data_IF_652548985893
#
_entry.id   IF_652548985893
#
_cell.length_a   1.000
_cell.length_b   1.000
_cell.length_c   1.000
_cell.angle_alpha   90.00
_cell.angle_beta   90.00
_cell.angle_gamma   90.00
#
_symmetry.space_group_name_H-M   'P 1'
#
loop_
_entity.id
_entity.type
_entity.pdbx_description
1 polymer ?
#
# COMPACT_ATOMS: atom_id res chain seq x y z
N UNK A 1 -19.95 -5.06 9.54
CA UNK A 1 -19.04 -3.96 9.20
C UNK A 1 -19.62 -4.26 7.45
N UNK A 2 -19.92 -2.66 6.65
CA UNK A 2 -19.58 -2.57 5.17
C UNK A 2 -19.33 -1.54 4.56
N UNK A 3 -18.83 -1.21 3.72
CA UNK A 3 -18.21 -0.10 3.44
C UNK A 3 -18.76 -0.07 1.71
N UNK A 4 -18.53 0.81 0.75
CA UNK A 4 -18.87 0.96 -0.61
C UNK A 4 -17.96 2.46 -1.06
N UNK A 5 -17.04 1.82 -1.78
CA UNK A 5 -16.20 2.59 -2.11
C UNK A 5 -16.24 3.38 -3.77
N UNK A 6 -16.58 4.28 -3.62
CA UNK A 6 -17.03 4.54 -5.41
C UNK A 6 -16.31 5.92 -6.08
N UNK A 7 -15.44 5.83 -6.62
CA UNK A 7 -15.01 6.93 -7.43
C UNK A 7 -15.52 7.10 -8.89
N UNK A 8 -16.02 8.48 -9.43
CA UNK A 8 -16.44 8.93 -10.21
C UNK A 8 -15.66 10.07 -10.90
N UNK A 9 -16.39 10.51 -12.11
CA UNK A 9 -15.47 11.84 -12.85
C UNK A 9 -15.74 12.81 -12.20
N UNK A 10 -15.08 13.80 -12.00
CA UNK A 10 -16.00 15.36 -10.75
C UNK A 10 -16.85 15.96 -11.79
N UNK A 11 -16.49 16.47 -13.27
CA UNK A 11 -17.35 17.38 -14.37
C UNK A 11 -18.87 16.66 -14.89
N UNK A 12 -18.65 14.77 -14.61
CA UNK A 12 -19.65 14.53 -15.04
C UNK A 12 -20.66 13.18 -14.81
N UNK A 13 -19.72 12.66 -13.12
CA UNK A 13 -20.11 11.76 -12.74
C UNK A 13 -20.05 10.00 -13.45
N UNK A 14 -19.44 10.22 -14.40
CA UNK A 14 -19.28 8.78 -14.89
C UNK A 14 -18.50 8.03 -13.98
N UNK A 15 -18.72 6.70 -13.44
CA UNK A 15 -18.24 6.05 -12.97
C UNK A 15 -17.06 5.16 -13.28
N UNK A 16 -15.72 5.26 -12.58
CA UNK A 16 -14.62 5.07 -12.71
C UNK A 16 -14.43 3.13 -12.11
N UNK A 17 -14.69 3.29 -11.00
CA UNK A 17 -14.60 2.26 -9.91
C UNK A 17 -15.91 1.99 -9.30
N UNK A 18 -16.30 1.19 -8.74
CA UNK A 18 -17.55 1.26 -7.81
C UNK A 18 -16.93 -0.42 -6.87
N UNK A 19 -16.21 -0.25 -5.59
CA UNK A 19 -16.22 -1.64 -4.85
C UNK A 19 -17.10 -1.90 -3.42
N UNK A 20 -16.99 -2.63 -2.64
CA UNK A 20 -17.23 -3.21 -1.53
C UNK A 20 -17.22 -4.03 -0.88
N UNK A 21 -17.32 -3.82 0.47
CA UNK A 21 -16.80 -4.74 1.61
C UNK A 21 -17.52 -5.26 2.39
N UNK A 22 -17.52 -6.16 2.68
CA UNK A 22 -18.56 -6.64 3.92
C UNK A 22 -20.15 -7.24 3.21
N UNK A 23 -21.11 -7.39 4.51
CA UNK A 23 -22.30 -8.19 3.84
C UNK A 23 -23.19 -6.81 3.68
N UNK A 24 -23.38 -6.41 2.48
CA UNK A 24 -23.70 -5.33 1.67
C UNK A 24 -24.06 -5.38 0.12
N UNK A 25 -24.94 -5.38 -0.24
CA UNK A 25 -25.56 -5.15 -1.24
C UNK A 25 -25.11 -3.96 -2.44
N UNK A 26 -25.56 -4.58 -3.86
CA UNK A 26 -24.45 -3.43 -5.13
C UNK A 26 -25.34 -2.12 -4.95
N UNK A 27 -24.75 -1.03 -4.79
CA UNK A 27 -25.39 0.20 -4.65
C UNK A 27 -26.43 -0.01 -6.46
N UNK A 28 -27.83 0.31 -6.64
CA UNK A 28 -28.17 0.56 -7.70
C UNK A 28 -27.36 1.91 -8.64
N UNK A 29 -27.80 1.72 -9.95
CA UNK A 29 -26.98 3.11 -10.70
C UNK A 29 -27.95 4.14 -10.26
N UNK A 30 -28.98 4.16 -10.27
CA UNK A 30 -30.01 5.58 -9.63
C UNK A 30 -29.34 5.98 -8.61
N UNK A 31 -29.34 4.78 -7.27
CA UNK A 31 -28.56 5.76 -5.90
C UNK A 31 -26.96 6.21 -6.84
N UNK A 32 -26.11 5.50 -7.19
CA UNK A 32 -24.92 6.27 -7.62
C UNK A 32 -25.35 7.30 -8.11
N UNK A 33 -25.82 7.18 -9.27
CA UNK A 33 -26.48 8.80 -9.56
C UNK A 33 -27.27 9.88 -9.15
N UNK A 34 -28.14 9.54 -7.79
CA UNK A 34 -28.20 10.92 -6.92
C UNK A 34 -27.25 10.99 -5.72
N UNK A 35 -26.31 10.19 -5.99
CA UNK A 35 -25.28 10.82 -4.93
C UNK A 35 -24.24 11.41 -5.41
N UNK A 36 -24.02 11.55 -6.71
CA UNK A 36 -23.55 12.33 -8.01
C UNK A 36 -24.51 13.88 -7.87
N UNK A 37 -25.86 13.68 -7.67
CA UNK A 37 -26.36 14.62 -7.76
C UNK A 37 -26.35 15.99 -7.27
N UNK A 38 -26.53 15.11 -5.66
CA UNK A 38 -26.23 15.93 -4.49
C UNK A 38 -25.09 16.67 -4.37
N UNK A 39 -23.91 15.76 -4.76
CA UNK A 39 -22.35 16.67 -4.96
C UNK A 39 -22.42 17.40 -6.10
N UNK A 40 -23.12 17.71 -7.21
CA UNK A 40 -23.08 18.62 -8.35
C UNK A 40 -23.97 19.46 -7.69
N UNK A 41 -25.16 19.58 -6.91
CA UNK A 41 -25.82 20.31 -6.65
C UNK A 41 -25.03 21.09 -5.57
N UNK A 42 -24.18 20.91 -4.92
CA UNK A 42 -24.26 21.16 -3.95
C UNK A 42 -22.70 22.08 -4.08
N UNK A 43 -21.82 21.77 -5.59
CA UNK A 43 -20.74 22.52 -6.28
C UNK A 43 -21.04 23.35 -7.22
N UNK A 44 -22.81 23.44 -7.63
CA UNK A 44 -23.46 24.43 -8.15
C UNK A 44 -23.82 25.77 -7.71
N UNK A 45 -23.74 25.48 -5.91
CA UNK A 45 -24.15 26.65 -5.05
C UNK A 45 -22.25 26.96 -4.19
N UNK A 46 -21.35 26.72 -4.87
CA UNK A 46 -19.49 27.02 -4.16
C UNK A 46 -20.15 26.22 -2.98
N UNK A 47 -21.00 25.16 -2.52
CA UNK A 47 -20.95 24.54 -0.93
C UNK A 47 -20.12 23.27 -1.56
N UNK A 48 -18.96 22.83 -0.53
CA UNK A 48 -18.34 21.49 -0.32
C UNK A 48 -19.22 20.85 0.53
N UNK A 49 -19.72 19.44 0.10
CA UNK A 49 -20.92 18.26 1.09
C UNK A 49 -19.05 17.32 1.40
N UNK A 50 -18.75 17.69 2.29
CA UNK A 50 -18.28 16.64 3.07
C UNK A 50 -18.03 15.24 4.14
N UNK A 51 -19.54 15.60 4.39
CA UNK A 51 -19.74 13.96 5.02
C UNK A 51 -21.70 14.58 5.55
N UNK A 52 -21.83 13.62 5.59
CA UNK A 52 -23.63 12.65 6.15
C UNK A 52 -23.73 11.87 6.32
N UNK A 53 -24.37 12.13 7.94
CA UNK A 53 -24.55 10.93 9.01
C UNK A 53 -26.10 10.23 8.80
N UNK A 54 -25.91 9.08 8.63
CA UNK A 54 -26.99 8.43 8.51
C UNK A 54 -27.50 7.46 9.91
N UNK A 55 -28.42 7.05 10.09
CA UNK A 55 -29.03 6.63 11.42
C UNK A 55 -27.71 5.38 12.11
N UNK A 56 -27.63 4.47 10.78
CA UNK A 56 -26.54 3.88 11.32
C UNK A 56 -25.00 3.92 10.48
N UNK A 57 -24.67 4.90 9.81
CA UNK A 57 -23.27 4.74 9.25
C UNK A 57 -23.12 6.46 8.22
N UNK A 58 -22.08 6.31 7.86
CA UNK A 58 -22.06 7.58 7.24
C UNK A 58 -21.68 7.40 5.62
N UNK A 59 -21.85 8.96 4.93
CA UNK A 59 -21.71 9.02 3.57
C UNK A 59 -20.62 10.18 3.74
N UNK A 60 -19.27 9.83 2.94
CA UNK A 60 -18.18 10.73 2.85
C UNK A 60 -17.77 11.26 1.01
N UNK A 61 -17.93 12.88 1.04
CA UNK A 61 -17.41 12.74 -0.49
C UNK A 61 -15.80 13.70 -0.26
N UNK A 62 -15.43 13.53 -1.55
CA UNK A 62 -14.01 14.07 -1.42
C UNK A 62 -13.67 14.23 -3.02
N UNK A 63 -13.13 15.60 -3.03
CA UNK A 63 -12.92 15.80 -4.92
C UNK A 63 -11.41 15.87 -4.80
N UNK A 64 -10.69 15.59 -5.80
CA UNK A 64 -9.16 14.96 -5.43
C UNK A 64 -9.08 15.79 -6.99
N UNK A 65 -7.90 16.69 -6.99
CA UNK A 65 -7.40 17.37 -7.96
C UNK A 65 -8.51 17.94 -8.78
N UNK A 66 -9.62 17.92 -8.67
CA UNK A 66 -10.74 18.83 -9.25
C UNK A 66 -11.06 17.58 -10.57
N UNK A 67 -10.74 16.26 -10.75
CA UNK A 67 -11.05 15.59 -11.46
C UNK A 67 -11.76 14.08 -11.54
N UNK A 68 -11.48 13.85 -10.19
CA UNK A 68 -11.92 12.48 -9.92
C UNK A 68 -13.09 13.18 -8.06
N UNK A 69 -14.11 12.54 -8.07
CA UNK A 69 -14.70 12.55 -6.83
C UNK A 69 -14.52 11.21 -6.35
N UNK A 70 -14.57 10.95 -5.03
CA UNK A 70 -14.60 10.07 -4.49
C UNK A 70 -15.64 10.29 -3.20
N UNK A 71 -16.89 8.85 -3.26
CA UNK A 71 -17.73 8.75 -2.19
C UNK A 71 -17.81 7.68 -1.34
N UNK A 72 -17.41 7.62 -0.14
CA UNK A 72 -17.37 6.63 0.91
C UNK A 72 -18.58 6.14 1.60
N UNK A 73 -19.20 5.16 1.51
CA UNK A 73 -20.03 5.13 2.55
C UNK A 73 -20.09 4.03 3.26
N UNK A 74 -20.07 3.94 4.71
CA UNK A 74 -19.50 3.01 5.88
C UNK A 74 -20.65 2.76 6.72
N UNK A 75 -20.74 1.61 7.26
CA UNK A 75 -21.21 1.25 8.92
C UNK A 75 -20.27 0.77 9.62
N UNK A 76 -20.18 1.04 11.08
CA UNK A 76 -19.22 0.72 12.05
C UNK A 76 -18.12 0.70 11.59
N UNK A 77 -17.41 2.07 10.96
CA UNK A 77 -16.27 2.03 10.88
C UNK A 77 -16.01 3.84 11.38
N UNK A 78 -15.04 4.16 11.96
CA UNK A 78 -14.69 5.29 12.62
C UNK A 78 -14.58 6.48 10.81
N UNK A 79 -14.87 7.94 10.86
CA UNK A 79 -14.73 8.60 9.96
C UNK A 79 -13.20 9.14 9.15
N UNK A 80 -12.33 9.00 10.31
CA UNK A 80 -11.21 8.81 9.66
C UNK A 80 -10.86 7.81 8.92
N UNK A 81 -11.13 6.52 9.62
CA UNK A 81 -11.07 5.14 8.81
C UNK A 81 -10.98 5.53 7.47
N UNK A 82 -12.70 5.95 6.87
CA UNK A 82 -13.06 6.30 5.91
C UNK A 82 -12.32 7.05 5.11
N UNK A 83 -12.09 7.81 5.75
CA UNK A 83 -11.11 9.07 4.88
C UNK A 83 -10.18 8.26 4.49
N UNK A 84 -8.91 7.65 5.43
CA UNK A 84 -7.89 7.38 4.98
C UNK A 84 -8.37 6.11 3.85
N UNK A 85 -9.02 5.37 4.11
CA UNK A 85 -9.51 4.17 2.71
C UNK A 85 -9.81 5.26 1.35
N UNK A 86 -10.08 6.41 1.13
CA UNK A 86 -10.32 7.41 0.01
C UNK A 86 -8.98 7.62 0.20
N UNK A 87 -8.45 8.20 0.70
CA UNK A 87 -6.66 9.26 0.22
C UNK A 87 -6.04 8.05 -0.20
N UNK A 88 -5.99 6.77 0.57
CA UNK A 88 -5.47 5.47 0.02
C UNK A 88 -6.03 4.88 -1.22
N UNK A 89 -6.83 4.93 -1.77
CA UNK A 89 -7.17 4.08 -3.03
C UNK A 89 -6.94 5.27 -4.11
N UNK A 90 -7.13 7.26 -3.64
CA UNK A 90 -6.33 8.21 -4.56
C UNK A 90 -4.94 7.86 -4.75
N UNK A 91 -4.39 7.40 -3.57
CA UNK A 91 -2.84 7.40 -3.95
C UNK A 91 -2.71 6.10 -4.76
N UNK A 92 -3.32 4.86 -4.66
CA UNK A 92 -3.12 3.62 -5.22
C UNK A 92 -3.41 4.34 -6.98
N UNK A 93 -4.28 5.14 -6.86
CA UNK A 93 -4.22 5.36 -8.60
C UNK A 93 -3.48 6.13 -9.19
N UNK A 94 -2.86 6.73 -8.23
CA UNK A 94 -1.29 7.76 -8.35
C UNK A 94 -0.24 7.12 -8.76
N UNK A 95 0.01 6.16 -7.97
CA UNK A 95 0.62 5.30 -7.67
C UNK A 95 0.68 4.09 -8.99
N UNK A 96 -0.03 3.79 -9.32
CA UNK A 96 -0.64 2.81 -10.71
C UNK A 96 -0.60 3.92 -12.21
N UNK A 97 -1.22 4.75 -11.98
CA UNK A 97 -0.82 5.57 -13.60
C UNK A 97 -0.33 6.96 -13.63
N UNK A 98 0.31 7.10 -12.25
CA UNK A 98 0.82 8.54 -12.40
C UNK A 98 -0.22 9.81 -12.52
N UNK A 99 0.53 11.09 -11.86
CA UNK A 99 -0.15 12.20 -11.47
C UNK A 99 -0.84 12.97 -12.62
N UNK A 100 -0.48 13.33 -13.49
CA UNK A 100 -0.77 13.84 -14.76
C UNK A 100 -1.76 12.73 -15.19
N UNK A 101 -1.90 11.91 -16.00
CA UNK A 101 -3.02 10.90 -15.98
C UNK A 101 -4.13 11.00 -15.31
N UNK A 102 -3.79 11.45 -14.31
CA UNK A 102 -5.63 11.89 -13.37
C UNK A 102 -5.67 13.30 -13.86
N UNK A 103 -5.18 14.14 -13.68
CA UNK A 103 -4.88 15.56 -14.17
C UNK A 103 -5.17 16.22 -15.12
N UNK A 104 -5.61 14.63 -15.86
CA UNK A 104 -6.11 15.22 -17.38
C UNK A 104 -6.69 13.89 -18.02
N UNK A 105 -7.58 13.35 -17.90
CA UNK A 105 -8.61 11.93 -18.19
C UNK A 105 -9.18 12.67 -19.64
N UNK A 106 -8.61 12.52 -20.70
CA UNK A 106 -9.09 12.11 -22.23
C UNK A 106 -9.76 11.61 -22.47
N UNK A 107 -9.91 10.07 -22.24
CA UNK A 107 -10.43 8.93 -22.61
C UNK A 107 -11.04 8.18 -21.21
N UNK A 108 -12.06 8.02 -20.61
CA UNK A 108 -12.95 7.51 -19.68
C UNK A 108 -12.11 5.75 -19.48
N UNK A 109 -12.64 5.49 -20.67
CA UNK A 109 -12.32 4.05 -21.10
C UNK A 109 -10.85 3.48 -21.08
N UNK A 110 -9.83 4.06 -22.03
CA UNK A 110 -8.67 3.98 -21.89
C UNK A 110 -7.99 3.89 -20.28
N UNK A 111 -8.59 5.17 -19.33
CA UNK A 111 -8.30 5.01 -18.19
C UNK A 111 -8.83 3.95 -17.43
N UNK A 112 -9.91 3.83 -17.50
CA UNK A 112 -10.05 2.31 -16.87
C UNK A 112 -9.05 1.11 -17.15
N UNK A 113 -9.04 0.92 -18.21
CA UNK A 113 -7.80 -0.15 -18.06
C UNK A 113 -6.76 0.10 -18.11
N UNK A 114 -5.55 1.13 -17.96
CA UNK A 114 -4.75 1.59 -17.38
C UNK A 114 -4.70 1.37 -15.94
N UNK A 115 -5.82 1.33 -15.19
CA UNK A 115 -5.94 1.50 -13.95
C UNK A 115 -6.55 -0.24 -13.18
N UNK A 116 -6.65 -0.97 -14.11
CA UNK A 116 -6.90 -2.58 -13.78
C UNK A 116 -6.27 -3.04 -13.05
N UNK A 117 -4.97 -2.44 -12.73
CA UNK A 117 -3.81 -3.33 -12.00
C UNK A 117 -3.81 -2.32 -10.69
N UNK A 118 -4.41 -1.60 -10.47
CA UNK A 118 -4.56 -0.77 -9.06
C UNK A 118 -6.11 -1.47 -8.54
N UNK A 119 -6.77 -2.12 -9.23
CA UNK A 119 -8.17 -2.56 -8.31
C UNK A 119 -7.76 -3.34 -7.49
N UNK A 120 -6.92 -4.27 -7.50
CA UNK A 120 -6.13 -5.78 -6.77
C UNK A 120 -6.00 -4.86 -5.31
N UNK A 121 -5.25 -3.45 -5.41
CA UNK A 121 -4.19 -2.72 -4.66
C UNK A 121 -5.90 -1.97 -3.51
N UNK A 122 -6.37 -1.88 -4.24
CA UNK A 122 -7.47 -1.12 -3.80
C UNK A 122 -8.60 -2.01 -2.57
N UNK A 123 -8.78 -3.38 -3.33
CA UNK A 123 -9.23 -4.44 -2.66
C UNK A 123 -8.76 -4.67 -1.58
N UNK A 124 -7.01 -4.61 -1.39
CA UNK A 124 -6.22 -5.23 -0.63
C UNK A 124 -6.52 -3.96 0.45
N UNK A 125 -6.68 -3.06 -0.07
CA UNK A 125 -6.61 -1.53 1.27
C UNK A 125 -7.71 -1.87 1.90
N UNK A 126 -8.90 -1.97 1.11
CA UNK A 126 -10.20 -2.48 2.01
C UNK A 126 -10.36 -3.61 3.11
N UNK A 127 -9.52 -4.43 2.65
CA UNK A 127 -9.13 -5.57 3.68
C UNK A 127 -8.63 -4.96 4.47
N UNK A 128 -7.74 -4.34 4.55
CA UNK A 128 -6.99 -3.93 5.67
C UNK A 128 -7.47 -2.86 6.99
N UNK A 129 -8.86 -1.80 6.10
CA UNK A 129 -9.53 -0.93 6.88
C UNK A 129 -9.18 -1.47 8.48
N UNK A 130 -9.89 -2.37 9.07
CA UNK A 130 -9.89 -2.80 10.24
C UNK A 130 -9.31 -2.43 10.98
N UNK A 131 -7.56 -2.61 10.78
CA UNK A 131 -6.68 -2.38 11.44
C UNK A 131 -6.18 -1.17 11.89
N UNK A 132 -6.26 -0.65 12.94
CA UNK A 132 -6.00 0.51 13.70
C UNK A 132 -4.21 0.97 13.41
N UNK A 133 -3.90 0.61 12.50
CA UNK A 133 -2.65 0.75 12.12
C UNK A 133 -2.47 0.43 10.56
N UNK A 134 -4.04 0.76 9.57
CA UNK A 134 -3.84 0.81 8.40
C UNK A 134 -2.93 1.37 7.82
N UNK A 135 -2.20 2.77 8.49
CA UNK A 135 -1.00 3.50 8.15
C UNK A 135 0.10 2.81 8.04
N UNK A 136 0.81 2.29 8.95
CA UNK A 136 1.84 1.54 9.54
C UNK A 136 1.99 0.42 8.40
N UNK A 137 3.70 0.31 8.26
CA UNK A 137 4.30 -0.75 7.95
C UNK A 137 4.65 -1.61 8.72
N UNK A 138 3.97 -2.91 8.39
CA UNK A 138 4.01 -3.89 9.03
C UNK A 138 5.94 -4.41 8.86
N UNK A 139 6.37 -4.82 9.91
CA UNK A 139 8.13 -5.08 10.13
C UNK A 139 7.95 -6.78 11.05
N UNK A 140 9.31 -7.37 10.95
CA UNK A 140 9.91 -8.16 12.01
C UNK A 140 11.37 -8.03 12.23
N UNK A 141 11.49 -7.96 13.44
CA UNK A 141 12.65 -7.98 14.36
C UNK A 141 13.17 -9.33 14.11
N UNK A 142 14.43 -8.66 13.83
CA UNK A 142 15.69 -9.70 13.91
C UNK A 142 16.73 -9.75 14.62
N UNK A 143 17.51 -10.51 15.44
CA UNK A 143 18.79 -10.28 15.70
C UNK A 143 19.95 -9.97 14.69
N UNK A 144 19.48 -10.03 13.61
CA UNK A 144 20.73 -10.16 12.42
C UNK A 144 20.16 -9.03 11.31
N UNK A 145 19.35 -8.00 11.85
CA UNK A 145 19.14 -6.89 11.14
C UNK A 145 20.35 -5.79 10.91
N UNK A 146 21.01 -5.41 11.50
CA UNK A 146 22.18 -4.73 11.49
C UNK A 146 23.14 -5.31 10.65
N UNK A 147 23.67 -6.78 10.70
CA UNK A 147 24.25 -7.51 9.40
C UNK A 147 23.65 -7.31 8.19
N UNK A 148 22.25 -7.84 8.32
CA UNK A 148 21.27 -7.33 6.72
C UNK A 148 21.51 -6.16 6.27
N UNK A 149 21.33 -5.14 7.35
CA UNK A 149 21.36 -3.73 6.74
C UNK A 149 22.98 -3.37 5.88
N UNK A 150 24.24 -3.51 6.48
CA UNK A 150 25.52 -3.33 6.09
C UNK A 150 25.65 -4.37 4.37
N UNK A 151 25.14 -5.86 4.43
CA UNK A 151 25.32 -6.19 3.36
C UNK A 151 24.15 -5.35 1.73
N UNK A 152 23.08 -4.90 3.04
CA UNK A 152 21.66 -4.59 1.58
C UNK A 152 22.45 -2.92 1.42
N UNK A 153 23.42 -2.25 2.05
CA UNK A 153 23.91 -0.85 1.81
C UNK A 153 24.95 -1.48 0.56
N UNK A 154 26.17 -2.51 0.64
CA UNK A 154 26.59 -2.78 0.14
C UNK A 154 25.86 -3.03 -1.60
N UNK A 155 24.85 -4.11 -1.33
CA UNK A 155 24.06 -4.31 -2.33
C UNK A 155 23.28 -2.91 -3.24
N UNK A 156 22.99 -2.51 -2.59
CA UNK A 156 22.06 -0.83 -2.97
C UNK A 156 23.14 0.03 -3.75
N UNK A 157 24.62 -0.22 -3.39
CA UNK A 157 25.77 0.74 -4.13
C UNK A 157 25.80 -0.35 -5.05
N UNK A 158 25.68 -1.50 -5.21
CA UNK A 158 26.23 -2.22 -6.56
C UNK A 158 25.06 -2.15 -7.82
N UNK A 159 23.44 -2.19 -7.66
CA UNK A 159 22.61 -2.03 -8.57
C UNK A 159 22.14 -0.08 -8.82
N UNK A 160 22.90 0.88 -7.74
CA UNK A 160 22.80 1.89 -8.04
C UNK A 160 21.26 2.92 -7.47
N UNK A 161 20.31 1.69 -6.55
CA UNK A 161 19.38 2.35 -6.19
C UNK A 161 19.74 2.68 -4.62
N UNK A 162 19.41 3.96 -4.18
CA UNK A 162 19.08 4.58 -2.54
C UNK A 162 18.02 3.72 -1.66
N UNK A 163 17.48 3.06 -2.79
CA UNK A 163 15.64 2.45 -2.36
C UNK A 163 15.69 1.22 -2.12
N UNK A 164 16.32 0.37 -0.80
CA UNK A 164 16.38 -1.06 -1.07
C UNK A 164 16.03 -1.29 0.45
N UNK A 165 15.40 -3.05 0.29
CA UNK A 165 14.68 -3.30 1.32
C UNK A 165 14.51 -5.10 1.05
N UNK A 166 14.86 -5.44 2.83
CA UNK A 166 14.88 -7.29 2.69
C UNK A 166 13.35 -7.46 3.67
N UNK A 167 12.62 -8.34 2.83
CA UNK A 167 11.19 -8.66 3.60
C UNK A 167 11.47 -10.31 3.75
N UNK A 168 11.00 -10.39 4.99
CA UNK A 168 10.97 -11.85 5.56
C UNK A 168 9.07 -11.67 5.49
N UNK A 169 8.17 -13.15 4.93
CA UNK A 169 6.81 -13.03 4.49
C UNK A 169 5.97 -11.91 4.25
N UNK A 170 6.50 -10.78 3.10
CA UNK A 170 6.15 -9.71 2.91
C UNK A 170 5.92 -8.78 3.93
N UNK A 171 7.01 -8.51 5.02
CA UNK A 171 7.16 -7.38 6.28
C UNK A 171 8.63 -7.09 6.10
N UNK A 172 8.54 -5.75 6.41
CA UNK A 172 10.51 -4.94 6.38
C UNK A 172 10.62 -5.97 7.45
N UNK A 173 12.51 -6.66 7.22
CA UNK A 173 12.94 -7.03 8.36
C UNK A 173 14.21 -5.72 8.52
N UNK A 174 14.62 -5.36 7.25
CA UNK A 174 15.71 -4.20 7.31
C UNK A 174 15.51 -3.06 5.99
N UNK A 175 16.10 -2.47 5.75
CA UNK A 175 15.60 -1.39 5.07
C UNK A 175 16.89 -0.15 4.93
N UNK A 176 17.10 0.09 3.90
CA UNK A 176 18.39 1.47 3.36
C UNK A 176 17.64 2.37 4.01
N UNK A 177 18.68 4.03 4.62
CA UNK A 177 18.26 5.24 4.82
C UNK A 177 17.03 5.76 4.09
N UNK A 178 17.51 5.75 2.39
CA UNK A 178 17.03 5.95 1.59
C UNK A 178 15.14 5.07 1.08
N UNK A 179 15.35 3.85 2.15
CA UNK A 179 13.76 3.24 2.03
C UNK A 179 12.73 3.96 3.25
N UNK A 180 14.39 4.06 4.33
CA UNK A 180 13.26 4.38 5.43
C UNK A 180 12.52 6.11 5.15
N UNK A 181 13.11 6.82 4.37
CA UNK A 181 13.14 8.58 3.75
C UNK A 181 12.06 8.62 3.16
N UNK A 182 11.41 7.01 2.26
CA UNK A 182 9.99 6.88 1.84
C UNK A 182 9.25 7.52 2.37
N UNK A 183 8.41 8.62 1.84
CA UNK A 183 6.60 8.86 2.65
C UNK A 183 5.82 7.81 2.94
N UNK A 184 5.41 7.32 4.77
CA UNK A 184 4.59 6.43 4.63
C UNK A 184 3.70 5.88 3.86
N UNK A 185 3.19 6.79 3.18
CA UNK A 185 2.05 6.50 1.76
C UNK A 185 2.40 5.47 1.12
N UNK A 186 3.88 5.91 0.10
CA UNK A 186 4.65 5.25 -0.41
C UNK A 186 4.70 4.21 -0.40
N UNK A 187 5.71 4.45 0.76
CA UNK A 187 6.30 2.37 1.36
C UNK A 187 4.87 1.61 1.62
N UNK A 188 3.68 2.53 2.08
CA UNK A 188 2.63 1.18 2.09
C UNK A 188 2.00 0.76 1.13
N UNK A 189 2.09 0.93 0.22
CA UNK A 189 1.45 1.06 -1.18
C UNK A 189 2.32 0.45 -2.14
N UNK A 190 3.65 0.31 -1.60
CA UNK A 190 4.55 -0.69 -2.21
C UNK A 190 4.33 -2.01 -1.46
N UNK A 191 4.33 -1.99 -0.20
CA UNK A 191 3.71 -3.20 0.23
C UNK A 191 2.37 -4.28 0.35
N UNK A 192 1.12 -3.48 0.12
CA UNK A 192 0.26 -3.49 -0.76
C UNK A 192 0.22 -4.03 -2.30
N UNK A 193 1.16 -3.57 -2.79
CA UNK A 193 1.41 -4.15 -4.04
C UNK A 193 1.49 -5.77 -4.19
N UNK A 194 2.92 -5.55 -3.64
CA UNK A 194 3.47 -7.11 -2.40
C UNK A 194 2.24 -7.96 -2.35
N UNK A 195 1.43 -7.85 -1.05
CA UNK A 195 0.45 -8.24 -1.01
C UNK A 195 -0.64 -8.51 -1.50
N UNK A 196 -1.20 -7.92 -2.37
CA UNK A 196 -1.96 -8.26 -3.67
C UNK A 196 -1.80 -8.76 -4.92
N UNK A 197 0.20 -9.24 -4.87
CA UNK A 197 0.37 -9.83 -6.00
C UNK A 197 0.31 -11.56 -5.35
N UNK A 198 -0.15 -12.24 -6.38
CA UNK A 198 0.08 -13.52 -6.44
C UNK A 198 1.45 -14.17 -6.61
N UNK A 199 2.06 -13.27 -6.91
CA UNK A 199 4.23 -13.38 -7.02
C UNK A 199 4.63 -12.75 -6.58
N UNK A 200 5.82 -13.40 -5.97
CA UNK A 200 6.80 -12.79 -5.18
C UNK A 200 7.97 -11.84 -6.32
N UNK A 201 7.75 -12.63 -7.18
CA UNK A 201 8.50 -11.66 -7.84
C UNK A 201 7.87 -10.83 -8.65
N UNK A 202 8.68 -9.89 -9.01
CA UNK A 202 7.68 -8.56 -8.96
C UNK A 202 8.68 -7.20 -10.12
N UNK A 203 8.30 -6.99 -11.02
CA UNK A 203 9.40 -5.98 -12.20
C UNK A 203 8.08 -4.84 -12.52
N UNK A 204 7.89 -4.28 -12.43
CA UNK A 204 6.51 -3.21 -12.36
C UNK A 204 6.86 -1.37 -12.49
N UNK A 205 6.63 -0.81 -13.44
CA UNK A 205 6.35 0.59 -12.97
C UNK A 205 5.93 1.13 -11.89
N UNK A 206 6.12 2.01 -10.99
CA UNK A 206 5.24 2.81 -10.41
C UNK A 206 5.42 3.91 -10.26
N UNK A 207 4.48 5.02 -9.53
CA UNK A 207 5.01 6.48 -9.07
C UNK A 207 4.58 6.56 -7.68
N UNK A 208 5.61 7.33 -7.32
CA UNK A 208 5.20 7.77 -5.53
C UNK A 208 4.41 8.66 -5.59
N UNK A 209 3.81 8.91 -5.11
CA UNK A 209 1.96 9.89 -4.65
C UNK A 209 2.56 11.03 -4.18
N UNK A 210 3.64 10.94 -2.79
CA UNK A 210 3.96 11.80 -2.12
C UNK A 210 5.57 12.57 -2.46
N UNK A 211 6.57 11.40 -2.74
CA UNK A 211 7.66 11.97 -3.23
C UNK A 211 7.71 12.16 -4.77
N UNK A 212 7.36 11.95 -5.42
CA UNK A 212 7.38 11.69 -6.57
C UNK A 212 6.16 11.36 -7.59
N UNK A 213 5.52 12.07 -7.65
CA UNK A 213 3.78 11.64 -8.52
C UNK A 213 3.63 11.88 -9.64
N UNK A 214 4.89 12.64 -10.39
CA UNK A 214 5.19 12.66 -11.93
C UNK A 214 6.09 11.95 -12.79
N UNK A 215 7.18 11.10 -11.78
CA UNK A 215 8.17 10.20 -12.27
C UNK A 215 7.65 9.05 -11.89
N UNK A 216 7.97 7.53 -13.17
CA UNK A 216 7.71 6.66 -12.65
C UNK A 216 8.85 6.29 -12.43
N UNK A 217 9.09 5.32 -11.38
CA UNK A 217 10.25 4.37 -10.56
C UNK A 217 9.99 2.74 -11.13
N UNK A 218 10.82 1.82 -11.07
CA UNK A 218 10.43 0.79 -11.03
C UNK A 218 10.90 -0.07 -10.07
N UNK A 219 9.73 -0.78 -9.56
CA UNK A 219 9.57 -1.50 -8.12
C UNK A 219 9.92 -2.83 -8.64
N UNK A 220 10.82 -3.34 -8.22
CA UNK A 220 11.38 -4.63 -8.34
C UNK A 220 11.13 -5.53 -7.12
N UNK A 221 10.90 -6.70 -7.04
CA UNK A 221 10.72 -7.96 -6.06
C UNK A 221 11.45 -9.16 -6.36
N UNK A 222 12.41 -9.36 -5.82
CA UNK A 222 13.55 -10.54 -6.18
C UNK A 222 13.06 -11.39 -5.23
N UNK A 223 12.76 -12.77 -5.16
CA UNK A 223 12.92 -13.92 -4.43
C UNK A 223 14.11 -14.00 -3.81
N UNK A 224 14.72 -14.22 -3.20
CA UNK A 224 15.63 -15.30 -2.56
C UNK A 224 15.77 -16.61 -1.82
N UNK A 225 14.39 -16.95 -0.90
CA UNK A 225 14.14 -17.84 -0.79
C UNK A 225 12.81 -17.83 -0.43
N UNK A 226 12.10 -19.12 -0.18
CA UNK A 226 10.47 -19.30 -0.56
C UNK A 226 9.77 -18.27 0.75
N UNK A 227 10.74 -17.38 1.82
CA UNK A 227 10.16 -16.46 2.44
C UNK A 227 10.59 -14.87 2.76
N UNK A 228 11.79 -14.80 1.75
CA UNK A 228 12.82 -14.00 1.71
C UNK A 228 12.67 -13.25 0.63
N UNK A 229 12.36 -11.97 0.00
CA UNK A 229 12.57 -11.24 -1.13
C UNK A 229 13.23 -9.99 -0.82
N UNK A 230 13.69 -9.26 -1.59
CA UNK A 230 14.97 -7.97 -1.36
C UNK A 230 13.50 -7.31 -2.47
N UNK A 231 13.80 -5.63 -2.14
CA UNK A 231 13.09 -4.99 -2.85
C UNK A 231 13.90 -3.56 -3.37
N UNK A 232 13.78 -3.29 -4.18
CA UNK A 232 14.43 -2.07 -4.67
C UNK A 232 14.00 -1.02 -6.11
N UNK A 233 13.77 0.50 -5.45
CA UNK A 233 12.91 1.06 -6.35
C UNK A 233 14.19 1.58 -7.48
N UNK A 234 14.48 1.28 -8.62
CA UNK A 234 15.43 1.45 -9.39
C UNK A 234 14.99 2.67 -10.62
N UNK A 235 15.78 2.77 -11.82
CA UNK A 235 15.17 3.53 -12.52
C UNK A 235 14.75 2.26 -13.65
N UNK A 236 15.38 2.71 -15.04
CA UNK A 236 15.18 1.59 -16.69
C UNK A 236 16.36 0.57 -16.23
N UNK A 237 17.37 1.22 -15.67
CA UNK A 237 18.82 -0.24 -15.91
C UNK A 237 18.47 -0.33 -14.66
N UNK A 238 19.33 -1.86 -14.06
CA UNK A 238 19.73 -2.51 -14.73
C UNK A 238 18.56 -3.77 -14.82
N UNK A 239 18.22 -4.83 -16.04
CA UNK A 239 17.24 -5.31 -16.46
C UNK A 239 16.88 -6.28 -15.21
N UNK A 240 15.60 -6.56 -15.12
CA UNK A 240 15.09 -7.25 -14.01
C UNK A 240 16.65 -8.88 -14.01
N UNK A 241 16.39 -9.41 -15.51
CA UNK A 241 17.24 -10.79 -15.13
C UNK A 241 18.83 -10.83 -14.70
N UNK A 242 19.34 -9.31 -15.15
CA UNK A 242 20.78 -8.85 -14.28
C UNK A 242 20.53 -8.66 -13.11
N UNK A 243 19.49 -8.20 -12.74
CA UNK A 243 19.35 -7.86 -11.14
C UNK A 243 19.18 -9.03 -10.37
N UNK A 244 18.19 -9.96 -11.09
CA UNK A 244 18.20 -11.00 -10.48
C UNK A 244 19.33 -12.52 -10.44
N UNK A 245 20.00 -12.46 -11.55
CA UNK A 245 21.74 -13.32 -11.36
C UNK A 245 22.73 -12.49 -10.26
N UNK A 246 22.63 -11.20 -10.32
CA UNK A 246 23.41 -10.53 -8.92
C UNK A 246 22.90 -10.50 -8.11
N UNK A 247 21.55 -10.74 -7.79
CA UNK A 247 21.20 -10.73 -6.21
C UNK A 247 21.33 -11.88 -6.24
N UNK A 248 21.21 -13.05 -6.73
CA UNK A 248 21.29 -14.56 -6.45
C UNK A 248 22.93 -15.08 -6.30
N UNK A 249 23.71 -14.14 -7.09
CA UNK A 249 25.48 -14.07 -6.55
C UNK A 249 25.54 -13.55 -5.35
N UNK A 250 25.01 -12.10 -5.04
CA UNK A 250 25.27 -11.68 -3.72
C UNK A 250 25.16 -12.18 -2.42
N UNK A 251 23.64 -12.56 -2.43
CA UNK A 251 23.17 -12.93 -1.40
C UNK A 251 23.36 -14.38 -1.24
N UNK A 252 23.45 -15.46 -1.95
CA UNK A 252 24.01 -16.75 -1.71
C UNK A 252 25.05 -17.06 -0.46
N UNK A 253 26.35 -16.13 -0.71
CA UNK A 253 27.22 -15.90 0.47
C UNK A 253 26.40 -15.90 1.95
N UNK A 254 25.34 -14.91 1.66
CA UNK A 254 24.95 -14.37 3.10
C UNK A 254 23.69 -15.42 3.13
N UNK A 255 23.37 -16.46 2.58
CA UNK A 255 21.94 -17.17 2.67
C UNK A 255 21.38 -17.68 4.17
N UNK A 256 22.00 -18.31 4.91
CA UNK A 256 22.02 -18.44 6.22
C UNK A 256 21.75 -17.46 6.99
N UNK A 257 22.23 -16.34 7.19
CA UNK A 257 21.97 -15.07 7.78
C UNK A 257 20.23 -14.15 6.98
N UNK A 258 20.04 -15.01 6.03
CA UNK A 258 18.52 -14.63 5.85
C UNK A 258 17.45 -15.53 5.54
N UNK A 259 18.29 -16.71 5.82
CA UNK A 259 17.08 -18.16 6.81
C UNK A 259 16.92 -18.16 7.92
N UNK A 260 18.02 -17.67 9.35
CA UNK A 260 17.98 -17.12 10.40
C UNK A 260 16.66 -16.12 11.13
N UNK A 261 16.82 -15.14 9.65
CA UNK A 261 15.67 -13.90 9.57
C UNK A 261 14.26 -14.31 9.64
N UNK A 262 14.14 -15.37 8.66
CA UNK A 262 13.32 -16.13 8.63
C UNK A 262 11.99 -16.98 9.21
N UNK A 263 13.20 -17.62 10.05
CA UNK A 263 13.05 -17.88 11.41
C UNK A 263 11.89 -17.57 12.75
N UNK A 264 12.04 -16.14 12.61
CA UNK A 264 11.63 -15.54 12.90
C UNK A 264 9.79 -15.12 13.15
N UNK A 265 9.73 -15.84 12.24
CA UNK A 265 8.30 -15.74 11.62
C UNK A 265 7.38 -17.19 11.74
N UNK A 266 6.26 -17.13 12.61
CA UNK A 266 5.38 -16.04 12.68
C UNK A 266 5.07 -15.40 13.49
N UNK A 267 5.94 -15.60 14.64
CA UNK A 267 6.51 -14.83 16.05
C UNK A 267 6.33 -13.25 15.77
N UNK A 268 7.31 -12.78 14.66
CA UNK A 268 7.98 -11.50 14.55
C UNK A 268 8.70 -11.03 15.12
N UNK A 269 9.67 -12.30 16.07
CA UNK A 269 10.63 -11.27 17.03
C UNK A 269 11.61 -12.51 17.75
N UNK A 270 13.04 -12.72 17.62
CA UNK A 270 14.07 -13.52 18.27
C UNK A 270 13.62 -14.00 19.28
N UNK A 271 14.05 -15.29 18.67
CA UNK A 271 13.95 -16.43 19.91
C UNK A 271 15.05 -15.87 21.20
N UNK A 272 15.64 -15.67 21.19
CA UNK A 272 16.59 -14.48 22.30
C UNK A 272 15.74 -13.36 23.07
N UNK A 273 14.80 -13.00 22.87
CA UNK A 273 13.74 -12.10 23.50
C UNK A 273 12.93 -13.16 24.31
N UNK A 274 13.03 -12.97 25.86
CA UNK A 274 11.80 -14.15 26.41
C UNK A 274 10.73 -13.18 26.79
N UNK A 275 9.93 -13.41 26.29
CA UNK A 275 8.66 -13.24 26.92
C UNK A 275 7.93 -13.83 27.82
N UNK A 276 7.06 -12.89 28.99
CA UNK A 276 6.41 -13.78 29.98
C UNK A 276 5.26 -14.48 29.31
N UNK A 277 5.16 -15.72 30.08
CA UNK A 277 4.21 -16.36 29.47
C UNK A 277 2.14 -15.97 29.12
N UNK A 278 2.11 -15.48 29.85
CA UNK A 278 0.66 -15.16 30.41
C UNK A 278 0.64 -13.72 29.54
N UNK A 279 1.56 -13.18 28.28
CA UNK A 279 1.25 -12.29 27.17
C UNK A 279 0.87 -13.04 25.70
N UNK A 280 -0.52 -12.58 25.90
CA UNK A 280 -1.00 -13.37 24.54
C UNK A 280 -0.34 -12.55 23.34
N UNK A 281 0.10 -11.54 23.29
CA UNK A 281 0.56 -10.84 22.22
C UNK A 281 1.14 -9.58 21.97
N UNK A 282 1.83 -8.67 21.39
CA UNK A 282 2.43 -7.64 21.75
C UNK A 282 2.38 -6.56 20.68
N UNK A 283 2.20 -5.49 20.10
CA UNK A 283 2.63 -4.57 19.25
C UNK A 283 3.39 -3.58 20.01
N UNK A 284 4.84 -3.59 18.87
CA UNK A 284 6.12 -2.77 19.32
C UNK A 284 5.25 -1.22 17.96
N UNK A 285 5.20 -0.03 18.11
CA UNK A 285 5.22 0.87 17.32
C UNK A 285 5.99 1.88 17.30
N UNK A 286 7.16 2.12 16.12
CA UNK A 286 7.87 3.10 15.82
C UNK A 286 6.75 4.28 15.36
N UNK A 287 6.93 5.41 16.09
CA UNK A 287 6.23 6.51 15.22
C UNK A 287 6.79 7.36 14.18
N UNK A 288 8.09 7.76 14.45
CA UNK A 288 8.61 8.09 13.96
C UNK A 288 9.21 7.81 12.17
N UNK A 289 9.30 6.33 12.28
CA UNK A 289 9.30 5.66 10.69
C UNK A 289 8.40 4.74 10.95
N UNK A 290 6.92 5.60 11.17
CA UNK A 290 5.62 4.71 10.76
C UNK A 290 5.28 3.27 10.66
N UNK A 291 6.18 2.44 11.30
CA UNK A 291 5.94 1.09 11.31
C UNK A 291 5.98 0.43 12.50
N UNK A 292 5.42 -0.82 12.51
CA UNK A 292 4.59 -1.73 13.64
C UNK A 292 5.18 -2.95 13.26
N UNK A 293 5.39 -3.49 14.40
CA UNK A 293 5.70 -5.14 14.59
C UNK A 293 4.52 -5.84 15.47
N UNK A 294 3.69 -6.77 15.35
CA UNK A 294 2.46 -7.42 15.89
C UNK A 294 3.16 -8.81 15.72
N UNK A 295 2.77 -9.46 16.99
CA UNK A 295 3.23 -10.96 17.01
C UNK A 295 1.39 -11.21 18.29
N UNK A 296 1.07 -12.35 17.74
CA UNK A 296 -0.07 -12.75 18.34
C UNK A 296 0.16 -13.97 18.65
N UNK A 297 -0.30 -15.20 19.59
CA UNK A 297 -0.09 -16.65 20.34
C UNK A 297 1.38 -16.69 20.06
N UNK A 298 2.00 -16.01 21.18
CA UNK A 298 3.25 -16.09 21.76
C UNK A 298 3.99 -17.48 21.95
N UNK A 299 2.70 -18.46 22.44
CA UNK A 299 3.04 -19.28 22.38
C UNK A 299 2.22 -20.44 21.73
#
# INVERSE_FOLDING_TARGET
MSIHLLCLTSDGGVPIFSKKKGDCENLPFSTIASLNGVHMFCKSQSVDLSITYLEDGMIVWKEYDGTLMMIGIARGIPEKVLRSLMDYSYYAMVFCVGIAAIKKIKNIDRFKRELKNCYALIDQLMEVTESDFFRFTEAVLCSESMAMLVKLNEFSIQIGSPFCSILVRQKIACGTEGWWDLDIVDRKLLMVLLNASSTIQQDVPVFLPKKSPGIAYRFISIPITQGVSICALCGAEPPYDKLQALSQQFWMNEIDLLITAEQNYPKNYPATIELDPSILGFLLLNKEQSKCVLSRNVH
#
